data_IF_594718256277
#
_entry.id   IF_594718256277
#
_cell.length_a   1.000
_cell.length_b   1.000
_cell.length_c   1.000
_cell.angle_alpha   90.00
_cell.angle_beta   90.00
_cell.angle_gamma   90.00
#
_symmetry.space_group_name_H-M   'P 1'
#
loop_
_entity.id
_entity.type
_entity.pdbx_description
1 polymer ?
#
# COMPACT_ATOMS: atom_id res chain seq x y z
N UNK A 1 6.19 -0.89 -2.32
CA UNK A 1 6.80 0.45 -2.16
C UNK A 1 7.94 0.18 -1.97
N UNK A 2 8.64 1.30 -2.09
CA UNK A 2 9.90 2.25 -1.39
C UNK A 2 9.98 3.41 -0.70
N UNK A 3 10.47 3.55 0.39
CA UNK A 3 10.19 4.52 0.90
C UNK A 3 11.75 5.25 2.12
N UNK A 4 11.75 6.77 1.63
CA UNK A 4 12.88 6.96 2.46
C UNK A 4 12.78 7.91 3.85
N UNK A 5 12.94 7.45 5.30
CA UNK A 5 12.62 7.97 6.07
C UNK A 5 13.76 8.22 7.29
N UNK A 6 13.45 9.80 7.44
CA UNK A 6 14.45 10.24 8.44
C UNK A 6 14.44 9.33 10.08
N UNK A 7 15.54 9.08 10.39
CA UNK A 7 16.24 7.73 11.16
C UNK A 7 15.47 8.39 12.58
N UNK A 8 15.30 10.19 12.81
CA UNK A 8 14.25 10.61 13.88
C UNK A 8 12.93 10.46 13.97
N UNK A 9 12.80 9.90 13.03
CA UNK A 9 10.74 9.34 12.69
C UNK A 9 11.15 8.25 12.89
N UNK A 10 9.80 7.45 13.91
CA UNK A 10 9.59 5.96 13.41
C UNK A 10 8.65 6.00 12.84
N UNK A 11 9.43 4.29 12.29
CA UNK A 11 8.48 3.90 10.88
C UNK A 11 7.27 3.44 11.45
N UNK A 12 7.00 3.06 13.02
CA UNK A 12 5.77 2.66 13.09
C UNK A 12 4.84 3.33 12.90
N UNK A 13 5.17 4.80 13.48
CA UNK A 13 4.51 6.10 13.47
C UNK A 13 4.09 6.40 11.83
N UNK A 14 4.91 6.54 11.23
CA UNK A 14 4.93 6.96 9.77
C UNK A 14 4.05 6.03 8.68
N UNK A 15 4.01 4.83 9.23
CA UNK A 15 2.91 3.59 8.34
C UNK A 15 1.60 3.79 9.01
N UNK A 16 1.53 3.73 10.34
CA UNK A 16 0.20 4.39 10.89
C UNK A 16 -0.09 5.55 10.53
N UNK A 17 0.37 6.60 10.15
CA UNK A 17 -0.07 7.72 9.62
C UNK A 17 -0.47 7.58 8.13
N UNK A 18 0.10 7.15 6.95
CA UNK A 18 -0.05 6.75 5.86
C UNK A 18 -0.99 5.57 5.60
N UNK A 19 -0.95 4.59 6.39
CA UNK A 19 -2.59 3.30 6.35
C UNK A 19 -3.47 4.35 6.79
N UNK A 20 -3.34 5.08 7.63
CA UNK A 20 -4.61 5.99 8.31
C UNK A 20 -4.90 7.44 7.48
N UNK A 21 -4.45 7.85 6.94
CA UNK A 21 -4.93 8.80 6.12
C UNK A 21 -5.24 8.40 4.87
N UNK A 22 -4.63 7.74 3.87
CA UNK A 22 -4.60 6.60 2.89
C UNK A 22 -6.21 6.07 2.89
N UNK A 23 -6.77 5.11 3.94
CA UNK A 23 -8.02 4.82 4.27
C UNK A 23 -8.95 5.69 4.40
N UNK A 24 -8.87 7.23 5.20
CA UNK A 24 -9.72 7.81 4.91
C UNK A 24 -9.56 8.56 3.27
N UNK A 25 -8.62 8.81 2.46
CA UNK A 25 -8.85 9.30 1.21
C UNK A 25 -9.51 8.46 0.39
N UNK A 26 -9.54 6.96 0.63
CA UNK A 26 -10.08 6.18 0.03
C UNK A 26 -11.91 6.23 -0.06
N UNK A 27 -12.23 6.00 1.42
CA UNK A 27 -13.40 6.65 1.48
C UNK A 27 -14.38 7.16 1.70
N UNK A 28 -13.24 8.39 1.39
CA UNK A 28 -13.75 9.94 1.14
C UNK A 28 -14.15 9.52 -0.21
N UNK A 29 -13.23 8.81 -1.14
CA UNK A 29 -13.56 9.05 -2.73
C UNK A 29 -14.78 8.13 -2.99
N UNK A 30 -14.52 7.16 -1.97
CA UNK A 30 -15.64 5.72 -2.79
C UNK A 30 -16.51 5.42 -1.81
N UNK A 31 -17.59 6.24 -1.83
CA UNK A 31 -19.15 6.28 -0.82
C UNK A 31 -19.46 4.44 -0.31
N UNK A 32 -19.60 4.11 -1.87
CA UNK A 32 -19.46 2.54 -2.01
C UNK A 32 -19.02 1.77 -0.71
N UNK A 33 -17.73 1.86 -1.15
CA UNK A 33 -16.74 1.15 0.09
C UNK A 33 -17.55 1.23 1.32
N UNK A 34 -17.83 2.60 2.15
CA UNK A 34 -18.19 2.58 3.31
C UNK A 34 -19.33 1.59 3.88
N UNK A 35 -20.04 1.23 2.76
CA UNK A 35 -20.80 0.00 2.90
C UNK A 35 -20.66 -1.55 2.93
N UNK A 36 -19.18 -1.72 2.73
CA UNK A 36 -18.73 -3.42 2.51
C UNK A 36 -17.42 -3.00 3.66
N UNK A 37 -17.21 -2.16 3.84
CA UNK A 37 -16.35 -1.98 4.81
C UNK A 37 -16.68 -1.71 6.25
N UNK A 38 -17.61 -1.66 6.78
CA UNK A 38 -18.61 -1.27 7.72
C UNK A 38 -17.73 -0.94 8.86
N UNK A 39 -17.16 -1.31 9.23
CA UNK A 39 -15.53 -1.30 10.82
C UNK A 39 -14.76 0.08 9.86
N UNK A 40 -14.72 0.57 9.18
CA UNK A 40 -13.69 1.64 8.65
C UNK A 40 -11.93 1.03 8.35
N UNK A 41 -12.30 -0.59 8.44
CA UNK A 41 -10.44 -1.08 8.05
C UNK A 41 -10.60 -1.30 7.12
N UNK A 42 -9.72 -0.34 6.17
CA UNK A 42 -9.70 -0.66 4.51
C UNK A 42 -8.05 -1.17 4.78
N UNK A 43 -6.84 -1.10 5.41
CA UNK A 43 -5.78 -2.08 5.72
C UNK A 43 -5.67 -3.25 6.89
N UNK A 44 -4.91 -4.01 6.35
CA UNK A 44 -4.94 -4.78 7.50
C UNK A 44 -3.97 -4.29 8.42
N UNK A 45 -3.98 -4.70 9.74
CA UNK A 45 -3.09 -4.45 11.29
C UNK A 45 -1.96 -4.24 10.73
N UNK A 46 -1.66 -5.71 10.32
CA UNK A 46 0.25 -5.69 10.36
C UNK A 46 0.85 -4.53 9.08
N UNK A 47 1.89 -4.63 9.13
CA UNK A 47 2.59 -4.96 7.99
C UNK A 47 4.38 -5.39 7.95
N UNK A 48 5.03 -5.17 6.81
CA UNK A 48 5.79 -5.74 6.51
C UNK A 48 7.30 -4.84 5.99
N UNK A 49 8.27 -4.62 6.75
CA UNK A 49 9.57 -3.83 6.37
C UNK A 49 10.76 -4.84 5.99
N UNK A 50 11.45 -4.16 5.28
CA UNK A 50 13.04 -4.63 4.88
C UNK A 50 14.03 -3.19 4.63
N UNK A 51 14.83 -3.29 5.78
CA UNK A 51 15.66 -1.82 5.30
C UNK A 51 16.82 -2.36 3.63
N UNK A 52 17.23 -1.19 3.04
CA UNK A 52 17.60 -1.47 1.93
C UNK A 52 19.24 -0.93 2.26
N UNK A 53 20.14 -1.73 2.08
CA UNK A 53 21.41 -1.04 2.20
C UNK A 53 22.33 -0.68 1.04
N UNK A 54 22.04 -1.62 -0.27
CA UNK A 54 23.10 -1.39 -1.57
C UNK A 54 22.33 -1.59 -2.85
N UNK A 55 21.35 -2.29 -2.77
CA UNK A 55 20.69 -2.49 -4.03
C UNK A 55 19.60 -1.87 -4.33
N UNK A 56 19.28 -0.61 -4.57
CA UNK A 56 17.99 0.69 -4.22
C UNK A 56 17.49 0.18 -5.88
N UNK A 57 18.28 0.33 -6.60
CA UNK A 57 18.04 0.47 -8.24
C UNK A 57 17.50 -1.01 -8.23
N UNK A 58 17.97 -2.44 -8.05
CA UNK A 58 17.44 -3.57 -7.93
C UNK A 58 16.26 -3.70 -7.28
N UNK A 59 15.75 -3.36 -6.24
CA UNK A 59 15.03 -3.42 -5.67
C UNK A 59 13.71 -2.58 -5.91
N UNK A 60 13.77 -1.30 -6.24
CA UNK A 60 12.94 -0.46 -7.22
C UNK A 60 12.71 -1.02 -8.76
N UNK A 61 12.86 -1.51 -9.21
CA UNK A 61 12.95 -2.55 -10.51
C UNK A 61 12.25 -3.90 -10.16
N UNK A 62 12.70 -4.32 -9.22
CA UNK A 62 11.33 -5.80 -8.57
C UNK A 62 10.39 -4.93 -8.19
N UNK A 63 9.89 -3.84 -7.26
CA UNK A 63 8.33 -3.53 -6.60
C UNK A 63 7.86 -3.55 -8.26
N UNK A 64 8.18 -2.41 -9.43
CA UNK A 64 7.48 -1.86 -10.46
C UNK A 64 7.40 -3.03 -10.96
N UNK A 65 7.91 -4.18 -11.27
CA UNK A 65 7.82 -5.46 -11.64
C UNK A 65 6.34 -5.52 -11.23
N UNK A 66 6.59 -6.04 -9.59
CA UNK A 66 5.70 -6.84 -8.68
C UNK A 66 4.24 -5.93 -8.89
N UNK A 67 4.09 -4.48 -9.12
CA UNK A 67 3.23 -4.09 -9.47
C UNK A 67 2.70 -3.83 -11.01
N UNK A 68 3.29 -3.87 -11.60
CA UNK A 68 2.86 -4.40 -13.07
C UNK A 68 1.94 -6.14 -13.01
N UNK A 69 2.94 -6.52 -12.79
CA UNK A 69 2.00 -7.90 -12.61
C UNK A 69 0.43 -8.37 -11.96
N UNK A 70 0.64 -7.70 -10.80
CA UNK A 70 -0.38 -7.37 -9.89
C UNK A 70 -1.74 -6.67 -11.17
N UNK A 71 -1.60 -5.58 -11.33
CA UNK A 71 -2.33 -4.67 -12.64
C UNK A 71 -2.72 -5.56 -13.60
N UNK A 72 -2.00 -6.38 -13.85
CA UNK A 72 -2.56 -7.40 -15.25
C UNK A 72 -3.43 -8.11 -14.84
N UNK A 73 -3.14 -8.90 -13.68
CA UNK A 73 -3.95 -10.13 -12.69
C UNK A 73 -5.34 -9.33 -12.45
N UNK A 74 -5.29 -8.06 -12.02
CA UNK A 74 -6.21 -7.45 -11.79
C UNK A 74 -7.22 -6.97 -12.56
N UNK A 75 -6.75 -7.02 -13.82
CA UNK A 75 -7.22 -6.45 -15.20
C UNK A 75 -7.91 -7.67 -15.78
N UNK A 76 -7.19 -9.09 -15.46
CA UNK A 76 -7.56 -9.96 -15.93
C UNK A 76 -9.03 -10.41 -15.24
N UNK A 77 -8.54 -10.63 -13.99
CA UNK A 77 -10.00 -10.93 -13.37
C UNK A 77 -11.59 -9.79 -13.51
N UNK A 78 -11.37 -9.02 -13.72
CA UNK A 78 -12.46 -7.91 -13.73
C UNK A 78 -13.06 -8.13 -15.71
N UNK A 79 -12.22 -8.82 -16.44
CA UNK A 79 -12.49 -9.42 -17.70
C UNK A 79 -13.54 -10.90 -17.75
N UNK A 80 -13.42 -11.61 -16.80
CA UNK A 80 -13.43 -12.49 -16.61
C UNK A 80 -15.43 -12.64 -15.43
N UNK A 81 -16.04 -11.46 -15.35
CA UNK A 81 -16.76 -11.07 -14.95
C UNK A 81 -17.72 -10.56 -15.92
#
# INVERSE_FOLDING_TARGET
>A
MLLSIPPKISVHGFIGYLKGKSARMIFDKYENLKCEFGNHHFWAEGYYINTVELNEATIKKYIQEQEKHDIALNKLNLKEI
#
